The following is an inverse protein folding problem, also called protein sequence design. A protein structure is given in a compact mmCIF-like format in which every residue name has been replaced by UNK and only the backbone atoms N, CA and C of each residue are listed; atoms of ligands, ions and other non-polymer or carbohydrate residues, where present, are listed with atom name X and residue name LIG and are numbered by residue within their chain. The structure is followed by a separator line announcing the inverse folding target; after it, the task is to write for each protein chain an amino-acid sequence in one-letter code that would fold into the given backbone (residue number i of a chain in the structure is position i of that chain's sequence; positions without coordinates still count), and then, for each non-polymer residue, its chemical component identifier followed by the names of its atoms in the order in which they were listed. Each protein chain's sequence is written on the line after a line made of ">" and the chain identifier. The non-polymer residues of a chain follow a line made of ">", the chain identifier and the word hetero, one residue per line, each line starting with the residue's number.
data_IF_694240870709
#
_entry.id   IF_694240870709
#
_cell.length_a   1.000
_cell.length_b   1.000
_cell.length_c   1.000
_cell.angle_alpha   90.00
_cell.angle_beta   90.00
_cell.angle_gamma   90.00
#
_symmetry.space_group_name_H-M   'P 1'
#
loop_
_entity.id
_entity.type
_entity.pdbx_description
1 polymer ?
#
# COMPACT_ATOMS: atom_id res chain seq x y z
N UNK A 1 31.62 -21.40 -65.05
CA UNK A 1 31.49 -21.20 -63.38
C UNK A 1 30.22 -20.58 -64.01
N UNK A 2 28.91 -21.36 -63.08
CA UNK A 2 27.63 -21.16 -62.61
C UNK A 2 27.88 -20.97 -61.04
N UNK A 3 27.50 -19.57 -60.85
CA UNK A 3 27.90 -19.97 -59.15
C UNK A 3 25.68 -19.46 -59.15
N UNK A 4 25.24 -20.87 -57.91
CA UNK A 4 24.13 -20.99 -58.38
C UNK A 4 23.91 -19.86 -56.74
N UNK A 5 23.20 -19.11 -56.99
CA UNK A 5 22.58 -17.76 -55.33
C UNK A 5 21.10 -18.85 -55.34
N UNK A 6 21.82 -18.86 -53.69
CA UNK A 6 20.65 -19.51 -52.86
C UNK A 6 19.63 -18.51 -52.58
N UNK A 7 18.37 -18.54 -53.12
CA UNK A 7 17.78 -18.13 -52.57
C UNK A 7 16.86 -18.89 -51.57
N UNK A 8 17.15 -17.43 -50.06
CA UNK A 8 16.41 -17.78 -49.07
C UNK A 8 15.41 -17.47 -48.87
N UNK A 9 14.56 -18.82 -48.48
CA UNK A 9 12.84 -18.46 -48.10
C UNK A 9 12.30 -17.67 -47.07
N UNK A 10 11.28 -17.66 -47.47
CA UNK A 10 10.38 -16.58 -46.20
C UNK A 10 10.61 -17.63 -44.89
N UNK A 11 10.34 -18.86 -45.27
CA UNK A 11 10.12 -19.47 -44.02
C UNK A 11 11.69 -19.48 -43.61
N UNK A 12 12.78 -19.54 -43.97
CA UNK A 12 14.26 -19.48 -43.53
C UNK A 12 14.44 -18.18 -42.78
N UNK A 13 14.16 -16.75 -42.59
CA UNK A 13 13.69 -15.75 -42.26
C UNK A 13 13.03 -15.99 -40.80
N UNK A 14 12.04 -16.65 -41.15
CA UNK A 14 11.02 -16.77 -39.86
C UNK A 14 11.68 -17.70 -38.74
N UNK A 15 12.51 -18.69 -39.60
CA UNK A 15 13.31 -19.41 -38.36
C UNK A 15 14.53 -18.52 -37.30
N UNK A 16 15.01 -18.21 -38.44
CA UNK A 16 16.63 -16.95 -37.45
C UNK A 16 15.91 -16.29 -36.81
N UNK A 17 14.60 -15.53 -36.90
CA UNK A 17 13.81 -14.42 -36.20
C UNK A 17 13.71 -15.27 -35.05
N UNK A 18 13.34 -16.39 -34.94
CA UNK A 18 12.53 -17.55 -33.94
C UNK A 18 14.05 -18.26 -33.01
N UNK A 19 15.06 -18.11 -33.70
CA UNK A 19 15.65 -18.52 -32.83
C UNK A 19 16.94 -17.45 -32.34
N UNK A 20 16.56 -16.07 -32.58
CA UNK A 20 17.34 -15.17 -31.79
C UNK A 20 16.70 -14.89 -30.56
N UNK A 21 15.12 -15.29 -30.74
CA UNK A 21 14.03 -14.78 -29.44
C UNK A 21 14.62 -15.71 -28.36
N UNK A 22 14.43 -17.23 -28.79
CA UNK A 22 15.28 -18.40 -27.68
C UNK A 22 16.37 -17.41 -27.07
N UNK A 23 17.42 -17.21 -27.91
CA UNK A 23 18.62 -16.76 -27.23
C UNK A 23 18.44 -15.36 -26.46
N UNK A 24 17.67 -14.84 -26.90
CA UNK A 24 17.37 -13.46 -25.77
C UNK A 24 17.00 -13.73 -24.72
N UNK A 25 15.97 -14.79 -24.63
CA UNK A 25 14.77 -15.22 -23.42
C UNK A 25 16.46 -16.00 -22.73
N UNK A 26 17.20 -16.99 -23.24
CA UNK A 26 18.49 -17.47 -22.70
C UNK A 26 18.82 -16.10 -21.46
N UNK A 27 19.22 -15.06 -22.52
CA UNK A 27 20.31 -13.96 -22.28
C UNK A 27 19.20 -13.08 -20.72
N UNK A 28 18.36 -13.51 -20.82
CA UNK A 28 18.18 -12.80 -19.22
C UNK A 28 18.64 -12.88 -18.22
N UNK A 29 18.53 -14.47 -18.42
CA UNK A 29 19.28 -15.04 -16.47
C UNK A 29 20.76 -13.99 -16.09
N UNK A 30 21.75 -14.23 -17.42
CA UNK A 30 22.54 -13.22 -16.95
C UNK A 30 22.80 -11.94 -16.74
N UNK A 31 23.12 -11.51 -15.98
CA UNK A 31 23.19 -9.88 -15.75
C UNK A 31 23.71 -8.98 -17.09
N UNK A 32 24.91 -9.60 -17.40
CA UNK A 32 25.56 -8.81 -18.23
C UNK A 32 25.07 -8.33 -19.97
N UNK A 33 24.27 -9.86 -20.00
CA UNK A 33 23.78 -9.82 -21.40
C UNK A 33 22.54 -9.03 -21.40
N UNK A 34 21.32 -9.50 -19.66
CA UNK A 34 19.90 -9.17 -19.71
C UNK A 34 19.78 -7.93 -20.16
N UNK A 35 20.07 -6.90 -19.90
CA UNK A 35 19.68 -5.22 -20.79
C UNK A 35 19.77 -5.44 -21.96
N UNK A 36 20.73 -5.56 -22.67
CA UNK A 36 20.52 -5.72 -24.36
C UNK A 36 18.73 -6.39 -24.33
N UNK A 37 18.68 -7.82 -23.93
CA UNK A 37 17.65 -8.81 -24.32
C UNK A 37 16.74 -8.44 -23.70
N UNK A 38 16.08 -7.26 -22.95
CA UNK A 38 15.04 -6.79 -22.63
C UNK A 38 14.81 -5.68 -23.42
N UNK A 39 16.12 -4.71 -24.03
CA UNK A 39 15.40 -3.78 -24.98
C UNK A 39 14.87 -5.05 -26.22
N UNK A 40 15.32 -5.33 -27.22
CA UNK A 40 15.44 -6.10 -27.66
C UNK A 40 13.95 -7.17 -27.51
N UNK A 41 13.79 -7.91 -26.85
CA UNK A 41 12.38 -8.57 -26.65
C UNK A 41 11.23 -7.90 -26.39
N UNK A 42 11.59 -6.77 -25.80
CA UNK A 42 10.32 -5.35 -25.77
C UNK A 42 9.52 -4.65 -26.58
N UNK A 43 10.58 -4.43 -27.81
CA UNK A 43 10.12 -4.52 -29.19
C UNK A 43 9.77 -5.42 -30.24
N UNK A 44 10.13 -6.98 -29.48
CA UNK A 44 9.29 -7.57 -30.46
C UNK A 44 8.07 -8.21 -29.44
N UNK A 45 7.81 -7.79 -28.72
CA UNK A 45 6.25 -8.04 -27.91
C UNK A 45 4.79 -7.91 -28.51
N UNK A 46 5.12 -7.88 -29.55
CA UNK A 46 4.13 -7.14 -30.69
C UNK A 46 3.98 -8.25 -31.88
N UNK A 47 5.04 -8.14 -32.52
CA UNK A 47 5.57 -9.47 -33.34
C UNK A 47 5.34 -10.39 -33.04
N UNK A 48 5.51 -11.16 -32.03
CA UNK A 48 5.35 -12.70 -31.95
C UNK A 48 4.42 -12.96 -30.69
N UNK A 49 3.63 -13.72 -31.40
CA UNK A 49 2.19 -14.08 -30.40
C UNK A 49 2.52 -14.96 -29.45
N UNK A 50 3.13 -15.58 -29.38
CA UNK A 50 3.97 -16.82 -28.69
C UNK A 50 4.81 -16.55 -27.14
N UNK A 51 4.96 -15.18 -27.39
CA UNK A 51 6.31 -14.37 -26.36
C UNK A 51 5.72 -14.98 -24.98
N UNK A 52 4.54 -14.90 -24.94
CA UNK A 52 4.19 -14.60 -23.02
C UNK A 52 4.07 -16.16 -22.81
N UNK A 53 3.52 -17.27 -23.01
CA UNK A 53 4.36 -18.41 -22.80
C UNK A 53 5.58 -19.05 -23.07
N UNK A 54 6.48 -18.58 -24.15
CA UNK A 54 7.75 -18.84 -24.29
C UNK A 54 8.26 -17.94 -23.14
N UNK A 55 8.38 -16.96 -22.05
CA UNK A 55 8.78 -16.05 -21.18
C UNK A 55 8.53 -16.51 -19.95
N UNK A 56 7.04 -17.09 -19.55
CA UNK A 56 6.81 -17.93 -18.61
C UNK A 56 6.76 -19.22 -18.01
N UNK A 57 7.36 -20.20 -19.40
CA UNK A 57 7.65 -21.55 -19.37
C UNK A 57 8.99 -21.81 -19.58
N UNK A 58 10.01 -20.87 -19.86
CA UNK A 58 11.51 -20.47 -19.71
C UNK A 58 12.00 -19.99 -18.01
N UNK A 59 12.61 -21.68 -18.25
CA UNK A 59 13.41 -21.57 -16.45
C UNK A 59 13.95 -20.09 -16.10
N UNK A 60 13.55 -19.51 -14.95
CA UNK A 60 14.58 -18.46 -14.81
C UNK A 60 13.82 -16.93 -15.05
N UNK A 61 13.46 -17.03 -16.12
CA UNK A 61 12.94 -15.94 -16.99
C UNK A 61 11.94 -14.62 -15.86
N UNK A 62 11.07 -15.51 -15.67
CA UNK A 62 9.85 -14.45 -14.40
C UNK A 62 10.55 -13.93 -13.80
N UNK A 63 11.31 -14.81 -12.84
CA UNK A 63 12.44 -14.66 -11.76
C UNK A 63 13.42 -13.18 -12.01
N UNK A 64 14.32 -13.67 -13.30
CA UNK A 64 14.64 -12.21 -13.83
C UNK A 64 14.07 -10.97 -13.62
N UNK A 65 13.13 -11.15 -14.50
CA UNK A 65 12.05 -9.91 -14.37
C UNK A 65 11.90 -9.52 -13.01
N UNK A 66 11.30 -10.25 -12.34
CA UNK A 66 11.08 -9.90 -11.04
C UNK A 66 12.53 -9.42 -9.82
N UNK A 67 13.57 -9.67 -10.39
CA UNK A 67 14.66 -8.78 -9.97
C UNK A 67 14.95 -7.55 -10.81
N UNK A 68 14.63 -7.18 -11.85
CA UNK A 68 15.26 -6.14 -12.26
C UNK A 68 13.87 -5.06 -11.46
N UNK A 69 12.77 -5.59 -11.27
CA UNK A 69 12.17 -4.47 -10.42
C UNK A 69 12.51 -4.70 -9.08
N UNK A 70 12.76 -5.37 -8.45
CA UNK A 70 13.18 -5.20 -6.77
C UNK A 70 14.35 -4.20 -7.01
N UNK A 71 15.10 -4.74 -8.06
CA UNK A 71 16.61 -3.67 -7.64
C UNK A 71 16.45 -2.27 -8.43
N UNK A 72 15.34 -1.78 -8.45
CA UNK A 72 15.18 -0.22 -8.29
C UNK A 72 14.63 0.16 -7.08
N UNK A 73 13.73 -0.56 -6.39
CA UNK A 73 13.43 -0.16 -4.74
C UNK A 73 14.41 0.47 -3.93
N UNK A 74 15.92 0.43 -4.23
CA UNK A 74 16.57 1.53 -3.41
C UNK A 74 16.51 3.07 -4.15
N UNK A 75 16.25 3.17 -5.55
CA UNK A 75 16.03 3.99 -6.22
C UNK A 75 14.54 4.82 -5.90
N UNK A 76 13.96 4.22 -5.79
CA UNK A 76 12.20 5.12 -5.21
C UNK A 76 12.41 5.23 -3.79
N UNK A 77 12.99 5.41 -2.90
CA UNK A 77 12.79 6.50 -1.86
C UNK A 77 14.53 5.94 -1.28
N UNK A 78 15.21 7.21 -1.58
CA UNK A 78 15.15 8.60 -1.92
C UNK A 78 14.75 8.10 -3.44
N UNK A 79 14.41 9.67 -3.86
CA UNK A 79 13.85 9.32 -5.24
C UNK A 79 15.03 9.66 -5.74
N UNK A 80 15.79 8.81 -6.21
CA UNK A 80 17.04 9.15 -7.19
C UNK A 80 17.05 8.53 -8.83
N UNK A 81 16.21 7.97 -8.72
CA UNK A 81 15.89 7.30 -10.06
C UNK A 81 16.50 7.97 -11.34
N UNK A 82 17.26 7.06 -12.02
CA UNK A 82 18.18 7.80 -13.22
C UNK A 82 17.10 7.13 -14.22
N UNK A 83 17.05 8.11 -15.48
CA UNK A 83 16.09 7.81 -16.80
C UNK A 83 16.75 6.74 -17.59
N UNK A 84 18.23 6.07 -17.56
CA UNK A 84 18.58 4.99 -18.08
C UNK A 84 17.86 3.38 -16.78
N UNK A 85 17.87 3.94 -15.41
CA UNK A 85 17.48 2.73 -14.46
C UNK A 85 15.91 2.76 -15.02
N UNK A 86 14.76 3.98 -15.19
CA UNK A 86 13.62 3.69 -15.60
C UNK A 86 13.38 2.57 -16.88
N UNK A 87 14.14 3.47 -17.85
CA UNK A 87 13.89 2.81 -19.19
C UNK A 87 14.31 1.55 -19.16
N UNK A 88 15.49 0.64 -18.55
CA UNK A 88 15.57 -0.82 -18.47
C UNK A 88 14.51 -1.42 -17.57
N UNK A 89 14.25 -1.09 -16.62
CA UNK A 89 13.25 -1.58 -15.79
C UNK A 89 11.66 -1.55 -16.65
N UNK A 90 11.44 -0.59 -17.57
CA UNK A 90 10.21 -0.36 -18.31
C UNK A 90 10.24 -1.35 -19.28
N UNK A 91 11.30 -1.92 -19.89
CA UNK A 91 11.49 -2.74 -20.53
C UNK A 91 10.95 -4.36 -20.14
N UNK A 92 11.67 -4.50 -18.52
CA UNK A 92 11.27 -5.68 -17.96
C UNK A 92 9.84 -5.64 -17.52
N UNK A 93 8.96 -4.51 -17.40
CA UNK A 93 7.75 -3.95 -17.58
C UNK A 93 6.90 -4.47 -18.54
N UNK A 94 7.27 -4.06 -19.31
CA UNK A 94 6.20 -4.21 -20.89
C UNK A 94 6.75 -5.75 -21.46
N UNK A 95 7.90 -6.66 -21.04
CA UNK A 95 7.46 -7.81 -20.92
C UNK A 95 6.64 -8.66 -19.89
N UNK A 96 6.18 -8.38 -18.70
CA UNK A 96 5.42 -8.61 -17.74
C UNK A 96 4.09 -8.06 -18.14
N UNK A 97 3.77 -7.08 -19.10
CA UNK A 97 2.60 -6.52 -19.38
C UNK A 97 2.01 -7.82 -20.63
N UNK A 98 3.31 -8.74 -21.47
CA UNK A 98 2.95 -9.29 -22.52
C UNK A 98 2.22 -10.68 -21.66
N UNK A 99 3.41 -10.77 -20.10
CA UNK A 99 2.77 -12.23 -20.22
C UNK A 99 1.28 -11.73 -19.36
N UNK A 100 0.92 -10.93 -18.66
CA UNK A 100 -0.43 -10.67 -18.08
C UNK A 100 -1.36 -10.49 -19.24
N UNK A 101 -0.94 -9.79 -20.36
CA UNK A 101 -1.98 -10.33 -21.40
C UNK A 101 -2.67 -11.19 -22.02
N UNK A 102 -1.50 -12.07 -22.55
CA UNK A 102 -1.91 -13.62 -22.41
C UNK A 102 -2.75 -14.24 -22.34
N UNK A 103 -3.97 -15.10 -22.81
CA UNK A 103 -4.77 -16.09 -22.39
C UNK A 103 -4.30 -16.75 -21.66
N UNK A 104 -3.10 -17.28 -22.34
CA UNK A 104 -2.86 -18.63 -21.47
C UNK A 104 -1.98 -18.71 -19.75
N UNK A 105 -1.69 -16.98 -19.70
CA UNK A 105 -0.27 -17.42 -18.60
C UNK A 105 -0.70 -15.98 -17.90
N UNK A 106 -1.86 -15.09 -18.28
CA UNK A 106 -2.14 -14.51 -16.99
C UNK A 106 -3.72 -14.78 -15.83
N UNK A 107 -3.70 -16.13 -15.44
CA UNK A 107 -3.96 -16.65 -14.63
C UNK A 107 -2.97 -16.96 -13.38
N UNK A 108 -1.95 -17.59 -14.36
CA UNK A 108 -0.44 -18.20 -13.61
C UNK A 108 -0.01 -16.88 -12.77
N UNK A 109 0.16 -15.68 -13.57
CA UNK A 109 0.66 -14.68 -13.54
C UNK A 109 -0.05 -13.91 -12.53
N UNK A 110 -1.53 -13.84 -12.16
CA UNK A 110 -1.69 -13.57 -11.07
C UNK A 110 -2.07 -14.67 -9.65
N UNK A 111 -1.80 -15.59 -10.03
CA UNK A 111 -1.82 -16.78 -8.85
C UNK A 111 -0.31 -16.43 -8.05
N UNK A 112 0.23 -15.83 -9.26
CA UNK A 112 1.91 -15.85 -8.56
C UNK A 112 2.28 -14.29 -7.92
N UNK A 113 0.77 -13.97 -7.67
CA UNK A 113 1.13 -11.96 -7.13
C UNK A 113 1.76 -11.69 -7.57
N UNK A 114 2.38 -11.54 -8.86
CA UNK A 114 3.47 -10.25 -9.79
C UNK A 114 2.99 -8.83 -9.71
N UNK A 115 1.92 -8.55 -10.06
CA UNK A 115 1.26 -7.37 -9.55
C UNK A 115 1.65 -6.41 -8.48
N UNK A 116 2.07 -7.15 -7.13
CA UNK A 116 1.96 -6.73 -5.93
C UNK A 116 3.32 -5.75 -5.96
N UNK A 117 4.80 -6.46 -6.73
CA UNK A 117 6.04 -6.12 -6.77
C UNK A 117 5.74 -4.48 -7.78
N UNK A 118 4.73 -3.91 -8.17
CA UNK A 118 4.91 -2.83 -8.85
C UNK A 118 4.08 -1.38 -7.97
N UNK A 119 3.57 -1.91 -7.01
CA UNK A 119 2.94 -0.83 -5.93
C UNK A 119 3.97 0.23 -5.53
N UNK A 120 4.88 -0.21 -4.75
CA UNK A 120 6.16 0.59 -4.66
C UNK A 120 6.44 1.76 -5.75
N UNK A 121 6.23 1.33 -6.83
CA UNK A 121 6.66 2.18 -8.26
C UNK A 121 5.17 2.87 -8.44
N UNK A 122 3.76 2.73 -7.95
CA UNK A 122 2.81 3.46 -7.77
C UNK A 122 2.54 4.36 -7.02
N UNK A 123 2.85 4.28 -5.54
CA UNK A 123 3.06 5.10 -4.69
C UNK A 123 4.10 6.24 -4.93
N UNK A 124 5.03 6.36 -5.71
CA UNK A 124 5.98 7.36 -5.86
C UNK A 124 5.13 8.74 -6.07
N UNK A 125 5.70 10.19 -5.84
CA UNK A 125 4.84 10.98 -5.92
C UNK A 125 6.11 11.81 -6.44
N UNK A 126 6.94 11.69 -7.50
CA UNK A 126 8.40 12.19 -7.75
C UNK A 126 7.56 12.51 -8.94
N UNK A 127 7.57 13.56 -9.81
CA UNK A 127 7.03 14.07 -11.09
C UNK A 127 8.32 14.41 -11.58
N UNK A 128 9.40 13.69 -11.89
CA UNK A 128 10.62 13.55 -12.58
C UNK A 128 10.06 12.67 -14.11
N UNK A 129 10.25 12.85 -15.10
CA UNK A 129 10.50 12.34 -16.62
C UNK A 129 10.53 10.66 -15.78
N UNK A 130 11.38 10.35 -15.43
CA UNK A 130 11.94 8.65 -14.71
C UNK A 130 10.58 8.11 -14.14
N UNK A 131 10.39 8.92 -13.14
CA UNK A 131 9.37 8.41 -12.13
C UNK A 131 7.80 8.12 -13.27
N UNK A 132 7.07 9.14 -13.74
CA UNK A 132 6.30 9.19 -14.75
C UNK A 132 6.21 7.97 -15.54
N UNK A 133 7.19 7.91 -16.32
CA UNK A 133 7.43 6.51 -16.99
C UNK A 133 7.04 5.48 -16.48
N UNK A 134 7.67 5.48 -15.25
CA UNK A 134 7.94 4.27 -14.16
C UNK A 134 6.28 3.84 -14.13
N UNK A 135 5.76 4.79 -13.94
CA UNK A 135 4.05 4.79 -13.06
C UNK A 135 3.23 4.58 -14.41
N UNK A 136 3.65 5.38 -15.77
CA UNK A 136 2.82 4.87 -16.51
C UNK A 136 2.76 3.37 -17.04
N UNK A 137 4.29 2.89 -17.62
CA UNK A 137 4.56 1.55 -18.04
C UNK A 137 3.76 0.53 -16.99
N UNK A 138 3.61 0.92 -15.37
CA UNK A 138 3.23 -0.05 -14.24
C UNK A 138 1.82 -0.53 -14.44
N UNK A 139 1.41 0.65 -14.71
CA UNK A 139 -0.13 0.87 -15.03
C UNK A 139 -0.74 0.27 -15.92
N UNK A 140 0.39 0.20 -17.39
CA UNK A 140 0.02 -0.60 -18.82
C UNK A 140 -0.13 -2.60 -18.15
N UNK A 141 0.90 -3.00 -17.41
CA UNK A 141 0.81 -4.10 -16.99
C UNK A 141 -0.50 -4.51 -15.81
N UNK A 142 -1.37 -3.49 -15.24
CA UNK A 142 -2.15 -3.82 -14.65
C UNK A 142 -3.40 -3.34 -15.86
N UNK A 143 -2.84 -2.38 -16.22
CA UNK A 143 -4.21 -2.22 -17.24
C UNK A 143 -4.82 -2.82 -18.52
N UNK A 144 -3.85 -3.96 -18.79
CA UNK A 144 -4.83 -4.74 -19.47
C UNK A 144 -5.53 -5.65 -19.47
N UNK A 145 -5.61 -5.84 -18.02
CA UNK A 145 -6.33 -7.30 -17.46
C UNK A 145 -7.81 -6.55 -17.56
N UNK A 146 -8.44 -5.62 -18.42
CA UNK A 146 -9.89 -5.18 -18.27
C UNK A 146 -10.55 -5.46 -19.79
N UNK A 147 -11.11 -6.81 -19.71
CA UNK A 147 -12.62 -6.60 -20.06
C UNK A 147 -13.42 -7.48 -18.79
N UNK A 148 -13.20 -7.75 -17.95
CA UNK A 148 -14.03 -8.27 -16.81
C UNK A 148 -13.75 -7.58 -15.35
N UNK A 149 -12.54 -7.24 -14.90
CA UNK A 149 -11.51 -6.77 -14.15
C UNK A 149 -11.29 -5.75 -13.60
N UNK A 150 -12.71 -4.74 -14.21
CA UNK A 150 -13.01 -3.19 -13.29
C UNK A 150 -13.00 -3.91 -11.99
N UNK A 151 -13.49 -4.90 -11.66
CA UNK A 151 -14.01 -5.10 -9.94
C UNK A 151 -12.80 -5.74 -9.53
N UNK A 152 -11.76 -6.08 -9.98
CA UNK A 152 -10.85 -6.53 -9.83
C UNK A 152 -9.59 -5.86 -9.65
N UNK A 153 -9.11 -4.59 -10.30
CA UNK A 153 -8.63 -3.39 -10.27
C UNK A 153 -8.86 -2.43 -9.00
N UNK A 154 -10.10 -2.08 -8.89
CA UNK A 154 -10.83 -1.56 -8.05
C UNK A 154 -10.82 -2.52 -6.61
N UNK A 155 -11.28 -4.27 -6.47
CA UNK A 155 -10.60 -5.11 -5.73
C UNK A 155 -9.34 -5.08 -5.34
N UNK A 156 -8.40 -4.61 -5.91
CA UNK A 156 -6.97 -5.26 -6.37
C UNK A 156 -6.32 -4.09 -5.31
N UNK A 157 -6.54 -2.73 -5.95
CA UNK A 157 -6.53 -1.46 -5.21
C UNK A 157 -6.79 -0.99 -3.74
N UNK A 158 -8.35 -1.61 -3.68
CA UNK A 158 -9.16 -1.68 -2.58
C UNK A 158 -7.62 -2.87 -1.74
N UNK A 159 -7.47 -4.77 -1.90
CA UNK A 159 -7.26 -5.24 -1.44
C UNK A 159 -5.63 -5.17 -1.63
N UNK A 160 -5.03 -4.07 -2.07
CA UNK A 160 -3.77 -4.05 -2.00
C UNK A 160 -3.27 -3.21 -0.91
N UNK A 161 -4.16 -1.91 -0.35
CA UNK A 161 -4.45 -1.75 0.67
C UNK A 161 -4.82 -2.66 1.79
N UNK A 162 -6.05 -3.39 1.22
CA UNK A 162 -6.73 -4.04 1.86
C UNK A 162 -6.56 -5.16 2.68
N UNK A 163 -4.74 -5.84 1.47
CA UNK A 163 -5.04 -6.99 2.20
C UNK A 163 -3.57 -6.79 2.68
N UNK A 164 -2.90 -5.99 2.92
CA UNK A 164 -1.71 -6.24 3.51
C UNK A 164 -2.06 -5.06 5.01
N UNK A 165 -3.46 -4.42 4.75
CA UNK A 165 -4.10 -3.83 5.96
C UNK A 165 -4.99 -4.81 6.54
N UNK A 166 -5.47 -6.09 5.64
CA UNK A 166 -6.71 -6.89 5.92
C UNK A 166 -5.38 -8.29 6.41
N UNK A 167 -4.42 -8.18 5.81
CA UNK A 167 -3.39 -9.07 6.19
C UNK A 167 -2.70 -8.38 7.54
N UNK A 168 -2.63 -7.86 7.83
CA UNK A 168 -2.11 -7.48 9.59
C UNK A 168 -3.48 -6.80 10.04
N UNK A 169 -4.39 -6.77 9.31
CA UNK A 169 -5.94 -6.63 10.65
C UNK A 169 -6.30 -8.34 11.10
N UNK A 170 -6.13 -9.14 10.12
CA UNK A 170 -6.01 -10.42 10.57
C UNK A 170 -5.60 -11.12 11.30
N UNK A 171 -4.12 -10.56 11.22
CA UNK A 171 -3.15 -10.70 12.30
C UNK A 171 -3.14 -10.11 13.36
N UNK A 172 -3.71 -8.65 13.43
CA UNK A 172 -4.07 -8.28 14.57
C UNK A 172 -5.60 -8.49 15.50
N UNK A 173 -5.85 -9.16 14.76
CA UNK A 173 -7.43 -10.28 14.95
C UNK A 173 -7.19 -11.27 15.89
N UNK A 174 -5.67 -11.82 15.74
CA UNK A 174 -5.50 -12.92 16.93
C UNK A 174 -5.21 -12.21 18.06
N UNK A 175 -4.72 -10.66 18.16
CA UNK A 175 -4.13 -10.15 19.51
C UNK A 175 -3.16 -10.51 19.79
N UNK A 176 -2.16 -11.53 19.24
CA UNK A 176 -0.94 -11.90 19.57
C UNK A 176 0.33 -10.82 20.25
N UNK A 177 0.47 -10.42 21.13
CA UNK A 177 1.82 -9.52 21.30
C UNK A 177 2.81 -9.46 20.56
N UNK A 178 3.40 -10.41 19.54
CA UNK A 178 4.12 -10.92 19.07
C UNK A 178 3.97 -9.87 17.63
N UNK A 179 2.86 -10.15 17.25
CA UNK A 179 2.45 -8.92 15.59
C UNK A 179 2.50 -7.74 16.25
N UNK A 180 1.82 -7.33 17.59
CA UNK A 180 2.21 -5.78 17.18
C UNK A 180 3.33 -5.43 17.36
N UNK A 181 4.53 -6.02 18.46
CA UNK A 181 5.88 -5.72 18.62
C UNK A 181 6.34 -5.38 16.81
N UNK A 182 6.50 -6.84 16.28
CA UNK A 182 6.85 -6.63 14.51
C UNK A 182 6.29 -5.27 14.08
N UNK A 183 4.79 -4.85 13.99
CA UNK A 183 4.70 -4.11 13.82
C UNK A 183 4.77 -2.71 13.67
N UNK A 184 4.97 -2.29 15.38
CA UNK A 184 5.75 -1.33 15.70
C UNK A 184 7.18 -1.11 15.20
N UNK A 185 7.60 -2.16 14.71
CA UNK A 185 9.25 -2.43 13.63
C UNK A 185 9.24 -1.92 12.25
N UNK A 186 8.07 -1.59 11.75
CA UNK A 186 7.81 -1.76 10.01
C UNK A 186 7.33 -0.29 9.81
N UNK A 187 7.47 0.50 10.27
CA UNK A 187 6.98 2.50 9.96
C UNK A 187 5.35 2.16 10.03
N UNK A 188 4.07 0.92 10.30
CA UNK A 188 2.82 0.72 10.12
C UNK A 188 2.12 2.08 10.60
N UNK A 189 2.48 2.54 11.48
CA UNK A 189 1.70 3.94 12.19
C UNK A 189 2.41 4.95 11.20
N UNK A 190 3.33 5.43 10.94
CA UNK A 190 3.19 6.35 10.00
C UNK A 190 2.14 6.15 8.37
N UNK A 191 2.40 5.03 8.50
CA UNK A 191 1.60 4.65 6.77
C UNK A 191 -0.64 4.64 7.00
N UNK A 192 -0.71 4.43 8.10
CA UNK A 192 -1.99 4.28 8.99
C UNK A 192 -2.15 5.51 9.14
N UNK A 193 -1.61 6.68 9.50
CA UNK A 193 -1.75 8.04 9.87
C UNK A 193 -2.44 8.61 8.55
N UNK A 194 -0.85 8.58 7.30
CA UNK A 194 -1.11 8.83 5.96
C UNK A 194 -2.45 8.49 5.60
N UNK A 195 -2.70 7.28 5.42
CA UNK A 195 -3.95 6.73 5.01
C UNK A 195 -5.84 7.21 5.62
N UNK A 196 -5.46 7.48 6.90
CA UNK A 196 -6.43 8.35 7.67
C UNK A 196 -6.45 9.51 7.16
N UNK A 197 -5.67 10.49 7.09
CA UNK A 197 -5.86 12.21 6.68
C UNK A 197 -6.55 11.53 5.32
N UNK A 198 -5.44 11.27 4.25
CA UNK A 198 -6.14 11.77 2.82
C UNK A 198 -6.80 10.17 2.15
N UNK A 199 -6.86 9.51 2.38
CA UNK A 199 -7.61 8.03 2.00
C UNK A 199 -9.10 7.91 1.59
N UNK A 200 -9.17 6.83 1.12
CA UNK A 200 -11.01 6.84 0.56
C UNK A 200 -11.35 6.28 2.64
N UNK A 201 -13.14 6.36 2.23
CA UNK A 201 -13.49 6.56 3.53
C UNK A 201 -13.47 4.57 4.17
N UNK A 202 -13.26 3.72 2.65
CA UNK A 202 -13.28 2.43 3.82
C UNK A 202 -11.77 2.31 3.67
N UNK A 203 -10.40 2.94 3.30
CA UNK A 203 -9.58 2.87 3.36
C UNK A 203 -9.13 3.21 4.98
N UNK A 204 -9.45 4.34 5.13
CA UNK A 204 -9.98 4.85 6.44
C UNK A 204 -10.04 4.01 7.61
N UNK A 205 -11.54 3.82 7.69
CA UNK A 205 -12.06 2.43 8.19
C UNK A 205 -11.15 1.85 8.56
N UNK A 206 -10.37 0.84 8.15
CA UNK A 206 -9.36 -0.32 7.97
C UNK A 206 -8.26 0.58 8.53
N UNK A 207 -7.54 1.84 7.69
CA UNK A 207 -6.38 1.63 8.63
C UNK A 207 -6.73 2.41 10.36
N UNK A 208 -7.78 3.08 10.68
CA UNK A 208 -7.74 3.49 12.13
C UNK A 208 -8.08 1.68 12.78
N UNK A 209 -8.82 1.01 12.01
CA UNK A 209 -8.77 -0.39 12.43
C UNK A 209 -7.83 -1.21 13.13
N UNK A 210 -6.81 -0.63 12.52
CA UNK A 210 -5.29 -0.97 12.75
C UNK A 210 -4.60 -0.71 13.90
N UNK A 211 -5.12 0.95 13.89
CA UNK A 211 -4.49 1.99 14.85
C UNK A 211 -5.00 1.93 16.11
N UNK A 212 -6.24 1.19 16.05
CA UNK A 212 -7.20 0.87 17.35
C UNK A 212 -6.27 -0.56 17.48
N UNK A 213 -6.34 -1.51 16.84
CA UNK A 213 -5.69 -2.77 17.65
C UNK A 213 -4.02 -2.10 18.35
N UNK A 214 -3.16 -1.58 17.44
CA UNK A 214 -2.07 -1.20 18.28
C UNK A 214 -2.11 -0.37 19.30
N UNK A 215 -3.14 0.94 19.47
CA UNK A 215 -3.71 1.19 21.08
C UNK A 215 -4.36 0.23 21.82
N UNK A 216 -4.60 -0.63 21.47
CA UNK A 216 -5.65 -1.85 22.49
C UNK A 216 -4.28 -2.23 23.22
N UNK A 217 -3.35 -2.57 22.54
CA UNK A 217 -2.37 -3.63 23.08
C UNK A 217 -1.18 -2.31 23.89
N UNK A 218 -1.13 -3.30 25.22
CA UNK A 218 0.13 -2.18 26.35
C UNK A 218 1.35 -1.69 25.80
N UNK A 219 2.10 -2.25 25.33
CA UNK A 219 3.19 -1.97 24.25
C UNK A 219 2.80 -1.23 23.13
N UNK A 220 1.89 -1.08 22.62
CA UNK A 220 1.56 -0.50 21.33
C UNK A 220 1.14 1.30 22.07
N UNK A 221 0.24 1.01 23.26
CA UNK A 221 -0.16 2.35 23.53
C UNK A 221 0.94 3.17 23.94
N UNK A 222 2.09 2.10 24.62
CA UNK A 222 3.44 2.85 24.97
C UNK A 222 4.25 3.26 24.47
N UNK A 223 3.91 2.88 23.15
CA UNK A 223 5.12 3.45 22.45
C UNK A 223 4.50 4.53 21.65
N UNK A 224 3.14 4.49 20.94
CA UNK A 224 2.46 5.80 21.14
C UNK A 224 2.33 7.25 21.64
N UNK A 225 2.26 7.20 22.92
CA UNK A 225 2.32 8.01 24.32
C UNK A 225 3.87 8.34 24.85
N UNK A 226 4.83 7.88 23.70
CA UNK A 226 6.52 7.79 24.46
C UNK A 226 6.71 9.04 24.44
N UNK A 227 6.55 9.69 23.56
CA UNK A 227 6.94 11.08 23.05
C UNK A 227 5.63 11.71 22.52
N UNK A 228 5.96 12.92 22.79
CA UNK A 228 4.74 13.79 22.59
C UNK A 228 4.54 14.45 21.39
N UNK A 229 5.46 14.26 20.57
CA UNK A 229 5.20 14.04 19.06
C UNK A 229 4.76 12.80 18.56
N UNK A 230 4.98 11.68 18.81
CA UNK A 230 4.19 10.89 18.13
C UNK A 230 2.27 11.00 18.92
N UNK A 231 2.44 11.31 20.08
CA UNK A 231 1.26 10.96 20.56
C UNK A 231 0.12 12.55 19.89
N UNK A 232 1.05 13.70 19.74
CA UNK A 232 0.30 14.81 18.81
C UNK A 232 0.26 14.54 17.52
N UNK A 233 1.00 13.73 16.67
CA UNK A 233 0.33 13.61 15.57
C UNK A 233 -0.67 12.89 15.41
N UNK A 234 -0.86 11.67 16.23
CA UNK A 234 -1.94 11.10 15.94
C UNK A 234 -3.22 11.53 16.53
N UNK A 235 -2.88 12.55 17.39
CA UNK A 235 -4.32 13.33 17.71
C UNK A 235 -4.85 14.06 17.05
N UNK A 236 -3.70 15.05 16.54
CA UNK A 236 -3.92 15.74 15.17
C UNK A 236 -4.51 14.93 13.82
N UNK A 237 -4.42 14.09 13.60
CA UNK A 237 -5.10 13.53 12.59
C UNK A 237 -6.43 13.04 12.66
N UNK A 238 -6.81 12.26 14.33
CA UNK A 238 -7.88 11.88 14.52
C UNK A 238 -8.57 13.17 14.82
N UNK A 239 -8.42 14.28 15.24
CA UNK A 239 -9.15 15.28 14.74
C UNK A 239 -9.51 15.67 13.71
N UNK A 240 -8.77 16.28 13.04
CA UNK A 240 -8.94 16.03 11.44
C UNK A 240 -10.04 15.08 10.76
N UNK A 241 -10.23 14.22 11.35
CA UNK A 241 -10.94 12.63 11.14
C UNK A 241 -12.04 13.43 11.39
N UNK A 242 -12.52 13.69 13.09
CA UNK A 242 -13.83 14.29 13.32
C UNK A 242 -14.41 15.41 12.54
N UNK A 243 -13.61 16.33 12.49
CA UNK A 243 -13.99 17.53 11.72
C UNK A 243 -14.73 17.05 10.22
N UNK A 244 -13.79 16.34 9.71
CA UNK A 244 -14.57 15.41 8.68
C UNK A 244 -15.90 14.90 8.64
N UNK A 245 -16.16 13.95 9.72
CA UNK A 245 -16.81 13.14 10.09
C UNK A 245 -18.02 13.68 10.28
N UNK A 246 -18.13 15.35 10.98
CA UNK A 246 -18.96 15.97 10.99
C UNK A 246 -19.58 16.52 10.09
N UNK A 247 -18.87 16.58 8.77
CA UNK A 247 -19.74 17.12 7.92
C UNK A 247 -20.12 15.94 6.23
N UNK A 248 -19.71 14.65 6.75
CA UNK A 248 -19.78 13.03 5.83
C UNK A 248 -19.98 12.46 7.01
N UNK A 249 -20.78 11.95 7.34
CA UNK A 249 -20.87 10.80 8.81
C UNK A 249 -20.84 9.57 7.93
N UNK A 250 -19.81 9.51 9.11
CA UNK A 250 -19.50 7.10 8.83
C UNK A 250 -19.83 6.99 10.07
N UNK A 251 -20.49 6.19 10.57
CA UNK A 251 -20.57 5.60 11.91
C UNK A 251 -19.66 4.58 11.78
N UNK A 252 -19.57 3.93 11.19
CA UNK A 252 -18.21 2.71 11.31
C UNK A 252 -16.68 3.69 11.44
N UNK A 253 -16.84 4.71 10.62
CA UNK A 253 -15.55 5.03 11.13
C UNK A 253 -15.45 6.01 12.00
N UNK A 254 -16.59 6.41 12.55
CA UNK A 254 -16.58 7.53 13.98
C UNK A 254 -16.13 6.56 14.89
N UNK A 255 -17.27 5.24 15.49
CA UNK A 255 -16.77 3.86 16.39
C UNK A 255 -15.44 3.91 15.97
N UNK A 256 -14.32 3.92 15.59
CA UNK A 256 -13.06 3.35 15.79
C UNK A 256 -12.29 4.35 16.35
N UNK A 257 -12.38 5.50 15.52
CA UNK A 257 -11.87 6.58 15.60
C UNK A 257 -12.73 6.97 17.18
N UNK A 258 -13.71 6.94 18.14
CA UNK A 258 -14.14 7.49 19.47
C UNK A 258 -13.66 5.72 20.42
N UNK A 259 -12.94 4.95 19.61
CA UNK A 259 -12.47 3.76 20.78
C UNK A 259 -10.64 4.12 20.80
N UNK A 260 -10.05 5.04 19.71
CA UNK A 260 -8.69 5.02 19.70
C UNK A 260 -8.93 6.16 20.73
N UNK A 261 -9.77 7.36 21.10
CA UNK A 261 -9.45 8.25 21.73
C UNK A 261 -9.66 7.57 23.51
N UNK A 262 -10.52 6.87 23.29
CA UNK A 262 -10.81 6.40 24.78
C UNK A 262 -9.73 5.44 25.23
N UNK A 263 -8.96 4.71 24.33
CA UNK A 263 -7.97 4.37 24.69
C UNK A 263 -6.52 4.56 25.09
N UNK A 264 -6.37 5.56 24.24
CA UNK A 264 -5.22 7.09 24.72
C UNK A 264 -5.60 7.91 25.79
N UNK A 265 -7.00 7.68 26.08
CA UNK A 265 -6.92 8.55 27.72
C UNK A 265 -6.49 7.56 28.98
N UNK A 266 -6.46 6.25 28.81
CA UNK A 266 -5.88 5.33 29.92
C UNK A 266 -4.34 5.55 30.23
N UNK A 267 -3.32 6.08 29.11
CA UNK A 267 -2.34 7.12 29.52
C UNK A 267 -2.37 8.23 30.41
N UNK A 268 -1.76 8.24 30.79
CA UNK A 268 -1.83 9.38 32.29
C UNK A 268 -1.09 11.26 31.18
N UNK A 269 -0.48 10.93 30.49
CA UNK A 269 0.22 11.62 29.83
C UNK A 269 -0.24 12.40 28.45
N UNK A 270 -1.27 11.04 28.27
CA UNK A 270 -2.14 11.59 26.80
C UNK A 270 -3.03 12.32 27.38
N UNK A 271 -3.43 11.63 28.31
CA UNK A 271 -5.22 12.13 29.27
C UNK A 271 -5.01 13.32 29.32
N UNK A 272 -4.15 14.04 30.26
CA UNK A 272 -3.76 15.66 30.43
C UNK A 272 -3.75 16.19 29.02
N UNK A 273 -2.97 16.00 28.27
CA UNK A 273 -3.45 16.53 26.50
C UNK A 273 -4.19 16.47 25.59
N UNK A 274 -5.11 15.62 26.19
CA UNK A 274 -6.62 15.42 25.83
C UNK A 274 -7.96 16.40 26.68
N UNK A 275 -7.47 16.87 27.68
CA UNK A 275 -8.10 17.53 28.13
C UNK A 275 -8.49 19.07 26.97
N UNK A 276 -7.01 19.27 26.52
CA UNK A 276 -6.68 20.10 25.88
C UNK A 276 -6.93 20.30 24.42
N UNK A 277 -7.21 19.05 24.03
CA UNK A 277 -7.06 19.05 22.61
C UNK A 277 -8.55 18.27 21.95
N UNK A 278 -9.07 18.12 22.87
CA UNK A 278 -9.86 16.82 22.77
C UNK A 278 -11.15 17.76 21.01
N UNK A 279 -11.65 17.20 20.43
CA UNK A 279 -12.46 17.76 19.51
C UNK A 279 -14.01 18.27 20.07
N UNK A 280 -14.31 19.43 19.84
CA UNK A 280 -15.75 20.12 20.49
C UNK A 280 -17.06 19.22 19.93
N UNK A 281 -16.93 18.67 18.87
CA UNK A 281 -17.90 17.73 18.06
C UNK A 281 -18.13 16.38 18.49
N UNK A 282 -16.87 15.87 19.39
CA UNK A 282 -16.73 14.82 20.28
C UNK A 282 -17.52 14.88 21.93
N UNK A 283 -17.41 16.48 22.19
CA UNK A 283 -18.32 16.98 23.26
C UNK A 283 -19.61 17.36 23.45
N UNK A 284 -20.09 18.06 22.18
CA UNK A 284 -21.66 18.31 22.02
C UNK A 284 -22.09 17.57 21.39
N UNK A 285 -23.66 17.71 21.05
CA UNK A 285 -24.57 17.03 20.32
C UNK A 285 -24.21 16.83 18.63
N UNK A 286 -23.22 17.10 17.90
CA UNK A 286 -22.91 16.26 16.61
C UNK A 286 -23.17 15.41 15.96
N UNK A 287 -22.39 14.38 16.92
CA UNK A 287 -22.97 12.76 16.57
C UNK A 287 -24.07 12.20 17.36
N UNK A 288 -24.61 12.90 17.85
CA UNK A 288 -26.06 12.53 18.57
C UNK A 288 -26.90 11.24 17.59
N UNK A 289 -27.11 11.81 16.53
CA UNK A 289 -27.86 11.16 15.51
C UNK A 289 -27.30 10.09 14.82
N UNK A 290 -26.02 10.34 14.36
CA UNK A 290 -25.26 9.15 13.42
C UNK A 290 -25.24 7.85 15.01
N UNK A 291 -24.99 8.53 15.76
CA UNK A 291 -24.94 7.32 17.01
C UNK A 291 -26.07 6.45 17.66
N UNK A 292 -27.55 7.14 17.16
CA UNK A 292 -28.84 7.03 17.80
C UNK A 292 -28.81 5.41 17.69
N UNK A 293 -28.47 4.48 16.86
CA UNK A 293 -28.50 2.87 17.25
C UNK A 293 -27.42 2.04 17.50
N UNK A 294 -26.27 2.96 17.58
CA UNK A 294 -24.79 2.26 17.98
C UNK A 294 -24.60 2.63 19.77
N UNK A 295 -25.30 1.83 20.69
CA UNK A 295 -25.38 1.51 22.32
C UNK A 295 -23.62 2.05 22.80
N UNK A 296 -23.11 0.74 21.61
CA UNK A 296 -21.89 0.67 22.13
C UNK A 296 -20.68 1.65 22.12
N UNK A 297 -20.53 2.38 20.85
CA UNK A 297 -19.77 3.75 20.88
C UNK A 297 -20.62 4.94 21.60
N UNK A 298 -21.49 4.98 21.74
CA UNK A 298 -22.26 6.02 22.75
C UNK A 298 -21.89 5.62 24.14
N UNK A 299 -21.61 4.58 24.83
CA UNK A 299 -21.08 3.92 25.94
C UNK A 299 -19.73 4.91 25.76
N UNK A 300 -18.98 3.99 25.00
CA UNK A 300 -17.39 4.69 24.84
C UNK A 300 -16.95 5.96 25.00
N UNK A 301 -18.08 6.52 23.96
CA UNK A 301 -18.07 8.34 24.24
C UNK A 301 -18.09 9.19 25.51
N UNK A 302 -19.27 8.06 26.19
CA UNK A 302 -19.75 8.66 27.48
C UNK A 302 -18.27 8.24 28.83
N UNK A 303 -17.74 7.13 28.48
CA UNK A 303 -16.74 6.37 29.47
C UNK A 303 -15.07 7.54 28.71
N UNK A 304 -15.10 8.11 27.84
CA UNK A 304 -13.80 9.18 27.06
C UNK A 304 -13.76 10.50 27.99
N UNK A 305 -15.42 10.97 27.81
CA UNK A 305 -15.90 12.00 28.47
C UNK A 305 -15.22 12.20 30.16
N UNK A 306 -15.84 10.96 31.01
CA UNK A 306 -15.59 10.63 32.31
C UNK A 306 -14.10 10.45 32.36
N UNK A 307 -12.76 9.46 32.09
CA UNK A 307 -11.87 9.54 32.06
C UNK A 307 -11.03 10.97 32.01
N UNK A 308 -11.64 11.78 31.21
CA UNK A 308 -10.95 13.33 31.21
C UNK A 308 -11.65 14.24 32.37
N UNK A 309 -12.51 13.90 33.01
CA UNK A 309 -12.84 14.62 33.93
C UNK A 309 -12.11 13.92 35.27
N UNK A 310 -11.62 12.97 35.86
CA UNK A 310 -11.18 12.30 36.63
C UNK A 310 -10.08 12.37 36.69
N UNK A 311 -9.55 13.48 37.66
CA UNK A 311 -8.40 13.86 37.88
C UNK A 311 -8.24 15.45 38.32
N UNK A 312 -9.46 15.90 38.07
CA UNK A 312 -9.47 17.42 38.41
C UNK A 312 -9.75 17.26 39.66
N UNK A 313 -8.78 17.12 40.90
CA UNK A 313 -8.91 17.72 42.04
C UNK A 313 -8.94 18.83 42.14
N UNK A 314 -9.92 19.23 42.05
CA UNK A 314 -10.17 20.67 42.89
C UNK A 314 -10.54 20.74 44.53
N UNK A 315 -9.64 21.81 44.79
CA UNK A 315 -10.04 22.29 46.21
C UNK A 315 -11.21 22.27 46.61
N UNK A 316 -11.90 22.70 47.92
CA UNK A 316 -13.43 23.37 47.89
C UNK A 316 -13.40 24.47 47.46
N UNK A 317 -12.08 25.25 47.19
CA UNK A 317 -12.12 26.35 46.68
C UNK A 317 -12.16 26.18 45.00
N UNK A 318 -12.34 25.56 44.42
CA UNK A 318 -12.27 25.32 42.73
C UNK A 318 -10.91 25.38 42.10
N UNK A 319 -9.98 25.25 42.57
CA UNK A 319 -8.70 25.69 41.99
C UNK A 319 -7.58 23.85 41.95
N UNK A 320 -7.63 24.08 40.51
CA UNK A 320 -6.77 22.59 39.98
C UNK A 320 -5.23 22.58 40.98
N UNK A 321 -5.23 21.43 41.48
CA UNK A 321 -4.31 21.38 42.62
C UNK A 321 -2.77 20.55 41.68
N UNK A 322 -1.41 21.02 41.50
CA UNK A 322 -0.32 20.43 40.71
C UNK A 322 -0.70 18.92 40.54
N UNK A 323 -0.05 18.29 39.45
CA UNK A 323 0.16 16.91 39.90
C UNK A 323 1.35 16.61 40.74
N UNK A 324 0.93 15.55 41.39
CA UNK A 324 2.03 14.55 42.05
C UNK A 324 2.95 13.75 40.92
#
# INVERSE_FOLDING_TARGET
>A
MLATGAAVTTAGLAQVDREKIYQWINELSSPETRENALLELSKKRESVTDLAPMLWHSCGTIAALLQEIVNIYPSINPPTLTAHQSNRVCNALALLQCVASHVETRSAFLAAHIPLFLYPFLHTVSKTRPFEYLRLTSLGVIGKETDTSRKLYLTILLECELKVFGFVGALVKTDEQEVINFLLTTEIIPLCLRIMESGSELSKTVATFILQKILLDDTGLAYICQTYERFSHVAMILGKMVLQLSKEPSARLLKHVVRCYLRLSDNSRAREALRQCLPDQLKDTTFAQVLKDDSTTKRWLAQLVKNLQEGQVTDPRGIPLPPQ
#
